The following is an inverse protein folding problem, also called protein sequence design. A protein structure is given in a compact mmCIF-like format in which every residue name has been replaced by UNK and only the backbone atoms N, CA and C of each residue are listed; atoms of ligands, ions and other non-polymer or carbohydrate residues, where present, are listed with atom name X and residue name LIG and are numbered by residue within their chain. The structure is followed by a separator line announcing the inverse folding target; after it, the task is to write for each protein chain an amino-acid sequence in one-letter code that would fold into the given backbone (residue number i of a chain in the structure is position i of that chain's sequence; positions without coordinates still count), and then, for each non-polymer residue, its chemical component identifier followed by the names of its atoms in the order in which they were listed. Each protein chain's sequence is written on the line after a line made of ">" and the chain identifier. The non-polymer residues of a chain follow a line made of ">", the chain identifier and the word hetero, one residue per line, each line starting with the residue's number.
data_IF_268760478857
#
_entry.id   IF_268760478857
#
_cell.length_a   1.000
_cell.length_b   1.000
_cell.length_c   1.000
_cell.angle_alpha   90.00
_cell.angle_beta   90.00
_cell.angle_gamma   90.00
#
_symmetry.space_group_name_H-M   'P 1'
#
loop_
_entity.id
_entity.type
_entity.pdbx_description
1 polymer ?
#
# COMPACT_ATOMS: atom_id res chain seq x y z
N UNK A 1 5.15 19.40 30.71
CA UNK A 1 5.48 18.40 29.93
C UNK A 1 4.09 19.08 28.60
N UNK A 2 4.66 19.09 27.54
CA UNK A 2 3.68 19.72 26.28
C UNK A 2 3.70 18.19 26.06
N UNK A 3 2.24 18.33 24.60
CA UNK A 3 1.91 17.58 23.91
C UNK A 3 2.96 16.61 23.06
N UNK A 4 4.07 17.37 22.35
CA UNK A 4 5.22 16.96 21.34
C UNK A 4 6.04 16.17 22.46
N UNK A 5 6.32 16.82 23.62
CA UNK A 5 7.56 15.88 24.77
C UNK A 5 6.76 14.51 25.18
N UNK A 6 5.67 14.25 25.28
CA UNK A 6 4.40 13.62 25.85
C UNK A 6 5.00 12.30 24.51
N UNK A 7 4.74 12.60 23.12
CA UNK A 7 4.51 12.08 22.47
C UNK A 7 6.41 11.25 21.89
N UNK A 8 7.21 11.96 21.84
CA UNK A 8 8.58 11.94 21.80
C UNK A 8 8.97 10.78 22.73
N UNK A 9 8.39 10.92 24.28
CA UNK A 9 8.92 9.89 24.84
C UNK A 9 8.03 8.45 24.45
N UNK A 10 6.58 8.12 24.38
CA UNK A 10 6.04 7.50 23.81
C UNK A 10 6.99 7.12 22.50
N UNK A 11 7.21 7.57 21.61
CA UNK A 11 8.13 6.86 20.79
C UNK A 11 9.52 5.90 21.20
N UNK A 12 9.89 7.20 22.19
CA UNK A 12 10.81 6.33 23.03
C UNK A 12 10.75 5.12 23.74
N UNK A 13 9.63 4.87 24.06
CA UNK A 13 9.51 4.06 24.91
C UNK A 13 8.89 2.70 24.29
N UNK A 14 8.56 2.96 22.78
CA UNK A 14 8.53 1.58 21.56
C UNK A 14 10.01 1.02 21.15
N UNK A 15 10.71 2.32 20.91
CA UNK A 15 12.14 2.30 20.55
C UNK A 15 13.04 0.96 21.96
N UNK A 16 12.43 1.22 23.02
CA UNK A 16 13.29 0.48 23.96
C UNK A 16 12.32 -0.65 24.17
N UNK A 17 11.29 -0.55 23.79
CA UNK A 17 10.82 -2.44 23.53
C UNK A 17 11.39 -2.71 22.22
N UNK A 18 10.85 -2.24 20.98
CA UNK A 18 11.32 -2.91 20.58
C UNK A 18 13.02 -3.16 20.36
N UNK A 19 14.26 -2.55 20.90
CA UNK A 19 15.14 -3.62 21.36
C UNK A 19 15.38 -4.72 21.65
N UNK A 20 14.01 -5.27 22.68
CA UNK A 20 13.57 -6.74 23.32
C UNK A 20 13.21 -7.63 22.19
N UNK A 21 12.05 -7.30 21.79
CA UNK A 21 11.65 -8.11 20.97
C UNK A 21 11.13 -7.82 19.31
N UNK A 22 12.16 -7.21 18.72
CA UNK A 22 12.13 -6.76 17.58
C UNK A 22 12.86 -7.16 16.83
N UNK A 23 12.90 -6.86 15.50
CA UNK A 23 14.26 -7.07 14.67
C UNK A 23 15.00 -6.01 13.94
N UNK A 24 16.08 -6.14 13.14
CA UNK A 24 16.51 -5.00 12.94
C UNK A 24 15.61 -4.86 11.35
N UNK A 25 14.95 -3.69 10.99
CA UNK A 25 14.68 -3.19 9.98
C UNK A 25 15.29 -2.36 9.30
N UNK A 26 15.40 -1.64 8.05
CA UNK A 26 15.95 -0.74 7.12
C UNK A 26 15.01 0.03 7.02
N UNK A 27 14.91 1.46 7.14
CA UNK A 27 14.01 2.72 6.99
C UNK A 27 14.31 3.11 5.94
N UNK A 28 12.71 2.97 4.41
CA UNK A 28 13.31 3.91 2.77
C UNK A 28 12.63 4.86 3.56
N UNK A 29 12.51 5.78 2.79
CA UNK A 29 11.57 7.19 2.47
C UNK A 29 11.36 7.53 0.88
N UNK A 30 10.50 7.42 0.41
CA UNK A 30 10.21 7.64 -1.24
C UNK A 30 10.63 9.30 -1.66
N UNK A 31 11.56 8.76 -2.46
CA UNK A 31 12.10 10.54 -2.63
C UNK A 31 11.22 10.58 -4.13
N UNK A 32 10.82 10.01 -4.62
CA UNK A 32 10.13 10.00 -6.28
C UNK A 32 8.82 9.38 -6.26
N UNK A 33 7.97 8.90 -7.06
CA UNK A 33 7.32 8.13 -7.60
C UNK A 33 7.49 7.15 -8.59
N UNK A 34 8.32 6.78 -8.61
CA UNK A 34 9.14 5.62 -9.10
C UNK A 34 10.37 4.75 -7.62
N UNK A 35 9.99 3.54 -7.70
CA UNK A 35 10.76 2.59 -6.78
C UNK A 35 11.03 3.27 -5.04
N UNK A 36 10.28 3.25 -4.11
CA UNK A 36 9.74 3.82 -3.31
C UNK A 36 11.63 2.94 -2.12
N UNK A 37 11.63 1.98 -2.65
CA UNK A 37 12.83 1.50 -2.14
C UNK A 37 14.59 1.60 -3.30
N UNK A 38 14.15 2.06 -4.30
CA UNK A 38 15.28 2.46 -4.67
C UNK A 38 16.10 3.50 -4.24
N UNK A 39 16.04 4.01 -2.67
CA UNK A 39 17.13 4.95 -1.97
C UNK A 39 17.98 4.02 -1.27
N UNK A 40 18.49 5.32 -0.43
CA UNK A 40 19.44 5.16 0.75
C UNK A 40 18.89 4.74 1.75
N UNK A 41 19.14 3.35 2.45
CA UNK A 41 17.91 3.57 3.81
C UNK A 41 18.42 4.63 4.80
N UNK A 42 17.21 4.94 5.20
CA UNK A 42 17.78 6.29 6.18
C UNK A 42 18.09 6.02 7.66
N UNK A 43 18.04 4.79 8.05
CA UNK A 43 18.13 4.13 9.35
C UNK A 43 18.36 2.64 8.95
N UNK A 44 18.72 2.17 9.99
CA UNK A 44 18.35 0.79 10.23
C UNK A 44 17.97 0.93 11.94
N UNK A 45 16.91 0.18 12.19
CA UNK A 45 16.30 0.44 14.00
C UNK A 45 15.25 -1.05 13.89
N UNK A 46 15.31 -1.46 15.56
CA UNK A 46 14.64 -2.77 15.76
C UNK A 46 13.02 -2.10 15.72
N UNK A 47 12.15 -3.19 15.10
CA UNK A 47 11.26 -3.01 14.92
C UNK A 47 10.22 -4.21 15.54
N UNK A 48 9.18 -4.36 15.94
CA UNK A 48 8.54 -5.60 15.89
C UNK A 48 6.75 -4.93 15.62
N UNK A 49 6.26 -5.90 15.05
CA UNK A 49 4.70 -5.33 13.93
C UNK A 49 3.92 -6.45 15.05
N UNK A 50 2.80 -6.06 15.14
CA UNK A 50 1.07 -6.98 16.23
C UNK A 50 0.26 -6.33 16.09
N UNK A 51 -0.62 -7.02 16.46
CA UNK A 51 -2.11 -7.04 15.91
C UNK A 51 -2.63 -6.24 17.18
N UNK A 52 -2.15 -6.68 18.31
CA UNK A 52 -2.73 -6.11 20.12
C UNK A 52 -1.15 -5.71 20.58
N UNK A 53 -1.03 -5.15 21.80
CA UNK A 53 -0.31 -4.99 22.51
C UNK A 53 -0.08 -6.33 23.88
N UNK A 54 -1.30 -7.10 23.22
CA UNK A 54 -0.85 -8.15 24.43
C UNK A 54 -0.48 -9.94 23.93
N UNK A 55 0.18 -9.63 22.32
CA UNK A 55 0.79 -10.39 22.07
C UNK A 55 0.03 -12.00 21.80
N UNK A 56 -1.10 -11.81 22.33
CA UNK A 56 -1.65 -13.43 22.67
C UNK A 56 -2.24 -14.13 21.80
N UNK A 57 -2.15 -13.46 20.78
CA UNK A 57 -3.12 -14.47 19.24
C UNK A 57 -1.93 -14.21 18.08
N UNK A 58 -1.88 -15.16 17.44
CA UNK A 58 -1.63 -15.00 15.94
C UNK A 58 -2.11 -14.38 15.01
N UNK A 59 -1.28 -14.20 13.75
CA UNK A 59 -1.65 -12.98 12.83
C UNK A 59 -2.94 -14.48 11.99
N UNK A 60 -3.70 -13.60 11.49
CA UNK A 60 -5.08 -14.25 10.94
C UNK A 60 -4.78 -13.97 8.89
N UNK A 61 -5.41 -14.80 8.06
CA UNK A 61 -5.40 -14.20 6.92
C UNK A 61 -6.58 -12.97 6.36
N UNK A 62 -6.00 -12.43 5.35
CA UNK A 62 -6.68 -10.96 5.13
C UNK A 62 -6.40 -9.88 6.09
N UNK A 63 -5.17 -9.80 6.74
CA UNK A 63 -5.01 -8.98 7.90
C UNK A 63 -3.80 -8.01 7.27
N UNK A 64 -4.14 -6.76 6.76
CA UNK A 64 -3.44 -6.02 6.44
C UNK A 64 -2.48 -5.01 7.34
N UNK A 65 -3.32 -4.73 7.99
CA UNK A 65 -2.74 -3.60 9.41
C UNK A 65 -2.27 -4.03 10.43
N UNK A 66 -1.37 -3.53 10.82
CA UNK A 66 -0.37 -3.46 12.34
C UNK A 66 -0.23 -2.38 12.78
N UNK A 67 -0.05 -2.91 14.22
CA UNK A 67 0.56 -1.52 14.80
C UNK A 67 2.14 -1.87 15.21
N UNK A 68 2.41 -1.03 15.07
CA UNK A 68 4.54 -0.90 14.74
C UNK A 68 5.02 -0.69 16.36
N UNK A 69 5.50 -1.02 16.44
CA UNK A 69 6.71 -0.54 17.97
C UNK A 69 7.67 -0.36 17.48
N UNK A 70 8.50 0.76 17.65
CA UNK A 70 9.62 0.88 17.12
C UNK A 70 9.37 2.63 17.56
N UNK A 71 11.00 2.99 17.36
CA UNK A 71 11.33 4.68 17.68
C UNK A 71 10.93 5.41 16.39
N UNK A 72 9.60 5.64 16.60
CA UNK A 72 8.82 6.60 15.78
C UNK A 72 9.56 8.28 15.57
N UNK A 73 10.93 8.77 16.54
CA UNK A 73 11.09 10.12 16.09
C UNK A 73 11.32 10.92 14.68
N UNK A 74 12.40 9.88 14.04
CA UNK A 74 12.31 10.39 12.83
C UNK A 74 12.03 9.05 11.45
N UNK A 75 10.65 9.05 11.57
CA UNK A 75 9.77 8.04 11.03
C UNK A 75 8.51 9.58 10.82
N UNK A 76 7.99 8.67 9.65
CA UNK A 76 7.07 9.61 8.72
C UNK A 76 6.27 8.72 7.89
N UNK A 77 4.52 9.23 8.09
CA UNK A 77 3.93 8.12 7.26
C UNK A 77 4.49 8.47 5.89
N UNK A 78 4.12 6.92 5.11
CA UNK A 78 5.20 6.68 3.86
C UNK A 78 5.77 6.41 4.06
N UNK A 79 6.69 6.11 4.84
CA UNK A 79 8.06 5.42 5.11
C UNK A 79 7.70 4.26 5.04
N UNK A 80 8.60 3.28 4.49
CA UNK A 80 8.91 2.12 4.18
C UNK A 80 9.77 1.03 5.46
N UNK A 81 9.74 0.18 6.00
CA UNK A 81 10.67 -0.82 6.68
C UNK A 81 10.41 -1.64 6.20
N UNK A 82 12.08 -2.57 5.85
CA UNK A 82 12.35 -3.63 5.06
C UNK A 82 13.02 -4.43 6.22
N UNK A 83 12.47 -5.52 6.63
CA UNK A 83 12.88 -7.05 6.63
C UNK A 83 12.90 -7.86 7.29
N UNK A 84 13.10 -8.57 8.55
CA UNK A 84 12.29 -9.86 8.92
C UNK A 84 11.29 -10.25 8.41
N UNK A 85 10.13 -9.72 8.72
CA UNK A 85 8.40 -10.07 8.12
C UNK A 85 8.08 -9.46 7.01
N UNK A 86 9.20 -8.91 6.01
CA UNK A 86 8.90 -8.51 4.65
C UNK A 86 8.59 -6.74 5.18
N UNK A 87 7.88 -6.23 4.14
CA UNK A 87 7.63 -4.82 3.58
C UNK A 87 6.71 -4.61 4.48
N UNK A 88 6.75 -3.21 5.31
CA UNK A 88 6.15 -2.19 5.76
C UNK A 88 5.69 -1.15 5.21
N UNK A 89 4.78 -0.61 5.17
CA UNK A 89 4.48 0.85 5.04
C UNK A 89 4.16 1.64 6.49
N UNK A 90 4.24 3.15 6.65
CA UNK A 90 3.61 3.24 7.87
C UNK A 90 2.81 4.20 7.50
N UNK A 91 1.40 4.00 7.77
CA UNK A 91 0.62 4.51 7.38
C UNK A 91 0.01 5.64 8.33
N UNK A 92 -0.30 5.53 9.41
CA UNK A 92 -0.65 6.66 10.36
C UNK A 92 0.41 6.86 11.37
N UNK A 93 0.63 8.06 12.22
CA UNK A 93 1.32 8.13 13.46
C UNK A 93 0.20 9.60 14.09
N UNK A 94 -1.02 9.09 14.68
CA UNK A 94 -1.80 10.21 15.12
C UNK A 94 -0.93 10.37 16.47
N UNK A 95 -1.05 11.57 16.82
CA UNK A 95 -1.10 11.89 18.28
C UNK A 95 -1.34 11.30 19.69
N UNK A 96 -0.33 10.32 20.25
CA UNK A 96 -0.78 9.48 21.28
C UNK A 96 -1.38 8.01 21.19
N UNK A 97 -1.60 8.48 19.83
CA UNK A 97 -2.26 6.78 19.33
C UNK A 97 -0.79 5.61 18.80
N UNK A 98 -1.04 4.29 18.80
CA UNK A 98 -0.06 3.55 18.29
C UNK A 98 0.41 3.62 16.86
N UNK A 99 2.06 3.61 16.16
CA UNK A 99 1.56 3.91 14.99
C UNK A 99 1.25 2.99 14.23
N UNK A 100 0.85 3.59 13.27
CA UNK A 100 -0.08 2.19 11.82
C UNK A 100 0.64 1.34 10.82
N UNK A 101 0.71 0.88 11.01
CA UNK A 101 1.55 0.16 9.69
C UNK A 101 0.78 -1.03 8.75
N UNK A 102 1.06 -0.70 7.91
CA UNK A 102 0.78 -1.57 6.78
C UNK A 102 1.47 -2.61 6.12
N UNK A 103 0.87 -4.04 6.06
CA UNK A 103 2.10 -5.15 5.57
C UNK A 103 2.09 -5.30 4.12
N UNK A 104 3.15 -5.05 3.52
CA UNK A 104 3.10 -5.31 1.48
C UNK A 104 3.13 -6.93 1.42
N UNK A 105 2.64 -7.26 0.40
CA UNK A 105 2.76 -8.52 -0.02
C UNK A 105 2.47 -8.70 -1.77
N UNK A 106 2.47 -7.37 -2.56
CA UNK A 106 2.95 -7.34 -3.56
C UNK A 106 3.43 -6.06 -4.18
N UNK A 107 4.21 -5.75 -5.36
CA UNK A 107 4.73 -4.33 -5.69
C UNK A 107 3.94 -4.30 -7.02
N UNK A 108 3.38 -2.89 -6.89
CA UNK A 108 2.36 -2.53 -7.87
C UNK A 108 2.98 -1.41 -8.63
N UNK A 109 2.71 -1.35 -9.85
CA UNK A 109 2.74 -0.12 -11.23
C UNK A 109 1.81 0.17 -11.20
N UNK A 110 1.39 1.60 -11.20
CA UNK A 110 -0.12 2.41 -11.99
C UNK A 110 0.21 2.98 -12.89
N UNK A 111 -0.93 2.45 -14.10
CA UNK A 111 -0.79 3.52 -15.49
C UNK A 111 -2.06 3.85 -15.83
N UNK A 112 -1.66 5.35 -16.42
CA UNK A 112 -3.25 5.74 -16.78
C UNK A 112 -3.27 5.96 -18.75
N UNK A 113 -4.44 5.40 -18.98
CA UNK A 113 -4.51 5.23 -20.21
C UNK A 113 -4.76 6.71 -20.94
N UNK A 114 -3.95 6.97 -21.71
CA UNK A 114 -3.92 8.31 -22.63
C UNK A 114 -4.99 8.26 -23.79
N UNK A 115 -5.91 9.07 -23.70
CA UNK A 115 -6.78 9.30 -24.70
C UNK A 115 -5.86 9.52 -26.39
N UNK A 116 -5.49 9.32 -27.16
CA UNK A 116 -5.12 9.94 -28.45
C UNK A 116 -5.63 10.97 -28.86
N UNK A 117 -4.69 12.12 -29.18
CA UNK A 117 -5.17 13.64 -29.21
C UNK A 117 -5.85 13.44 -30.56
N UNK A 118 -6.00 12.39 -31.73
CA UNK A 118 -5.55 12.82 -33.33
C UNK A 118 -7.27 13.43 -33.55
N UNK A 119 -7.60 14.51 -33.91
CA UNK A 119 -8.67 15.02 -34.99
C UNK A 119 -8.51 14.36 -36.23
N UNK A 120 -9.32 13.07 -36.13
CA UNK A 120 -9.43 12.13 -38.13
C UNK A 120 -10.00 10.72 -37.26
N UNK A 121 -10.50 10.05 -38.77
CA UNK A 121 -10.81 8.91 -37.87
C UNK A 121 -10.20 8.30 -37.38
N UNK A 122 -11.15 7.87 -35.84
CA UNK A 122 -10.35 7.35 -35.03
C UNK A 122 -11.24 6.06 -35.61
N UNK A 123 -10.08 4.95 -35.61
CA UNK A 123 -10.20 3.77 -35.68
C UNK A 123 -10.49 2.48 -34.39
N UNK A 124 -11.42 2.25 -34.12
CA UNK A 124 -11.72 1.15 -32.89
C UNK A 124 -10.45 1.36 -32.14
N UNK A 125 -9.84 2.47 -31.23
CA UNK A 125 -8.79 2.18 -30.28
C UNK A 125 -9.02 1.14 -28.78
N UNK A 126 -8.66 0.27 -28.84
CA UNK A 126 -9.05 -0.41 -27.64
C UNK A 126 -7.80 -0.16 -26.57
N UNK A 127 -7.64 -0.38 -25.38
CA UNK A 127 -6.54 -0.52 -24.30
C UNK A 127 -5.75 -1.42 -24.76
N UNK A 128 -4.94 -0.79 -25.57
CA UNK A 128 -3.64 -1.13 -25.95
C UNK A 128 -2.11 -0.51 -24.28
N UNK A 129 -1.44 -1.70 -24.58
CA UNK A 129 -0.24 -1.42 -23.90
C UNK A 129 0.40 -0.21 -24.30
N UNK A 130 0.36 0.28 -25.61
CA UNK A 130 0.99 1.66 -25.94
C UNK A 130 0.72 2.48 -25.82
N UNK A 131 -0.63 2.80 -25.05
CA UNK A 131 -1.29 4.13 -24.28
C UNK A 131 -1.22 4.65 -22.85
N UNK A 132 -0.86 3.34 -22.33
CA UNK A 132 -0.53 3.78 -20.81
C UNK A 132 0.85 4.25 -20.42
N UNK A 133 0.51 5.12 -19.98
CA UNK A 133 1.00 6.16 -19.28
C UNK A 133 1.50 5.85 -18.10
N UNK A 134 3.07 5.48 -17.39
CA UNK A 134 3.06 5.10 -15.70
C UNK A 134 2.94 6.06 -15.12
N UNK A 135 2.10 6.30 -13.63
CA UNK A 135 1.88 7.23 -13.14
C UNK A 135 2.94 7.10 -12.02
N UNK A 136 2.94 5.59 -11.64
CA UNK A 136 3.67 5.42 -10.01
C UNK A 136 4.27 3.96 -10.43
N UNK A 137 5.22 3.58 -10.41
CA UNK A 137 6.12 2.46 -10.44
C UNK A 137 6.96 1.42 -9.42
N UNK A 138 6.60 0.25 -9.35
CA UNK A 138 7.56 -0.71 -8.09
C UNK A 138 7.22 -0.34 -6.82
N UNK A 139 6.10 0.36 -6.80
CA UNK A 139 5.87 0.45 -4.95
C UNK A 139 5.31 -0.84 -4.01
N UNK A 140 5.90 -0.82 -3.13
CA UNK A 140 5.40 -2.30 -2.40
C UNK A 140 4.25 -1.89 -1.69
N UNK A 141 2.97 -2.81 -2.08
CA UNK A 141 1.69 -2.71 -1.18
C UNK A 141 1.19 -3.18 -1.05
N UNK A 142 -0.42 -3.52 0.18
CA UNK A 142 -0.77 -4.32 0.30
C UNK A 142 -2.42 -4.78 -0.72
N UNK A 143 -2.15 -6.04 -0.98
CA UNK A 143 -2.89 -6.14 -1.75
C UNK A 143 -4.06 -7.85 -1.54
N UNK A 144 -5.22 -7.49 -1.36
CA UNK A 144 -6.18 -8.40 -0.46
C UNK A 144 -7.46 -9.14 -1.29
N UNK A 145 -7.16 -9.97 -1.57
CA UNK A 145 -8.60 -10.77 -2.03
C UNK A 145 -10.30 -9.98 -0.95
N UNK A 146 -10.95 -9.81 -1.68
CA UNK A 146 -12.46 -9.56 -0.78
C UNK A 146 -13.24 -10.98 -0.89
N UNK A 147 -13.90 -11.44 0.54
CA UNK A 147 -14.64 -12.24 0.48
C UNK A 147 -15.87 -12.55 -0.07
N UNK A 148 -15.84 -11.30 -1.11
CA UNK A 148 -17.72 -11.80 -1.88
C UNK A 148 -17.01 -10.82 -3.10
N UNK A 149 -16.95 -12.08 -4.16
CA UNK A 149 -16.63 -11.55 -5.43
C UNK A 149 -18.15 -10.59 -6.09
N UNK A 150 -18.17 -9.83 -7.39
CA UNK A 150 -18.96 -9.63 -8.17
C UNK A 150 -19.88 -10.52 -8.75
N UNK A 151 -20.95 -10.04 -8.89
CA UNK A 151 -21.84 -10.86 -10.20
C UNK A 151 -21.85 -10.16 -11.40
N UNK A 152 -21.36 -11.34 -11.97
CA UNK A 152 -21.52 -10.55 -13.57
C UNK A 152 -22.87 -10.39 -13.96
N UNK A 153 -22.59 -9.68 -15.00
CA UNK A 153 -24.26 -9.11 -15.25
C UNK A 153 -24.67 -10.02 -16.21
N UNK A 154 -23.95 -10.57 -17.23
CA UNK A 154 -24.64 -11.78 -18.07
C UNK A 154 -25.18 -13.00 -17.68
N UNK A 155 -24.66 -13.29 -16.64
CA UNK A 155 -25.60 -14.32 -15.40
C UNK A 155 -25.89 -15.58 -16.23
N UNK A 156 -24.74 -15.90 -16.66
CA UNK A 156 -24.44 -16.91 -17.95
C UNK A 156 -24.38 -18.42 -16.71
N UNK A 157 -25.05 -19.67 -17.45
CA UNK A 157 -24.88 -20.61 -16.42
C UNK A 157 -23.65 -21.30 -16.69
N UNK A 158 -22.99 -21.34 -15.61
CA UNK A 158 -21.30 -21.49 -14.82
C UNK A 158 -20.65 -20.02 -15.44
N UNK A 159 -21.51 -19.14 -14.37
CA UNK A 159 -20.19 -18.03 -14.60
C UNK A 159 -20.20 -17.81 -12.59
N UNK A 160 -18.65 -17.14 -12.87
CA UNK A 160 -17.90 -17.15 -11.08
C UNK A 160 -17.85 -16.22 -11.00
N UNK A 161 -18.09 -15.40 -10.01
CA UNK A 161 -17.84 -14.51 -9.76
C UNK A 161 -16.80 -13.73 -9.57
N UNK A 162 -16.30 -12.38 -10.85
CA UNK A 162 -15.17 -11.97 -10.75
C UNK A 162 -14.53 -11.17 -9.45
N UNK A 163 -13.37 -11.91 -8.84
CA UNK A 163 -12.32 -11.52 -7.96
C UNK A 163 -12.24 -10.31 -7.80
N UNK A 164 -12.93 -9.60 -6.18
CA UNK A 164 -12.80 -8.19 -6.16
C UNK A 164 -11.73 -8.41 -5.08
N UNK A 165 -10.35 -7.12 -5.28
CA UNK A 165 -9.63 -6.54 -4.46
C UNK A 165 -9.57 -5.39 -3.54
N UNK A 166 -8.88 -5.69 -2.47
CA UNK A 166 -8.59 -4.08 -1.63
C UNK A 166 -7.08 -4.17 -1.55
N UNK A 167 -7.04 -3.06 -1.90
CA UNK A 167 -5.72 -2.85 -2.03
C UNK A 167 -5.45 -1.31 -1.22
N UNK A 168 -3.94 -1.58 -0.22
CA UNK A 168 -3.69 -0.42 0.47
C UNK A 168 -2.34 0.37 -0.47
N UNK A 169 -2.63 1.27 -0.05
CA UNK A 169 -0.86 2.81 -0.62
C UNK A 169 -0.51 2.97 -0.02
N UNK A 170 0.66 3.74 0.18
CA UNK A 170 0.52 4.84 0.69
C UNK A 170 0.27 5.96 -0.02
N UNK A 171 0.39 7.56 0.05
CA UNK A 171 -0.04 8.33 -0.77
C UNK A 171 1.72 8.77 -0.88
N UNK A 172 1.79 10.08 -2.50
CA UNK A 172 2.61 9.93 -2.83
C UNK A 172 2.25 11.39 -3.41
N UNK A 173 2.87 13.00 -2.95
CA UNK A 173 2.66 13.76 -3.42
C UNK A 173 2.35 14.47 -4.82
N UNK A 174 1.36 14.40 -5.36
CA UNK A 174 1.16 14.64 -7.05
C UNK A 174 0.59 13.74 -7.24
N UNK A 175 0.64 12.50 -7.19
CA UNK A 175 -0.47 11.21 -8.04
C UNK A 175 -1.74 11.39 -7.31
N UNK A 176 -2.48 11.39 -7.92
CA UNK A 176 -4.35 10.90 -7.55
C UNK A 176 -4.62 9.71 -8.53
N UNK A 177 -5.21 8.90 -7.62
CA UNK A 177 -5.61 7.97 -8.51
C UNK A 177 -7.15 7.71 -9.10
N UNK A 178 -7.65 7.12 -10.06
CA UNK A 178 -9.08 7.23 -10.69
C UNK A 178 -9.30 6.02 -10.77
N UNK A 179 -11.15 5.94 -10.70
CA UNK A 179 -11.88 4.89 -11.23
C UNK A 179 -10.68 5.09 -12.71
N UNK A 180 -10.80 3.69 -13.35
CA UNK A 180 -10.28 3.02 -14.41
C UNK A 180 -8.85 2.89 -14.50
N UNK A 181 -8.13 3.64 -13.84
CA UNK A 181 -6.32 3.88 -13.67
C UNK A 181 -6.07 1.99 -13.48
N UNK A 182 -4.91 1.63 -13.88
CA UNK A 182 -5.06 0.33 -13.88
C UNK A 182 -3.23 0.25 -13.55
N UNK A 183 -3.53 -1.08 -12.38
CA UNK A 183 -2.51 -1.55 -11.93
C UNK A 183 -2.22 -2.79 -12.30
N UNK A 184 -0.72 -2.89 -12.55
CA UNK A 184 -0.05 -4.21 -12.45
C UNK A 184 1.05 -4.92 -11.24
N UNK A 185 0.96 -5.78 -10.96
CA UNK A 185 1.74 -6.20 -9.96
C UNK A 185 2.86 -7.00 -10.67
N UNK A 186 3.65 -7.63 -9.78
CA UNK A 186 5.69 -8.25 -10.00
C UNK A 186 5.08 -9.37 -10.60
N UNK A 187 3.59 -10.37 -10.59
CA UNK A 187 3.43 -11.60 -11.30
C UNK A 187 2.89 -11.76 -12.53
N UNK A 188 2.24 -10.24 -13.23
CA UNK A 188 1.45 -10.19 -14.37
C UNK A 188 0.31 -9.64 -14.50
N UNK A 189 -0.49 -9.95 -12.90
CA UNK A 189 -1.48 -9.50 -12.78
C UNK A 189 -1.99 -8.53 -12.97
N UNK A 190 -3.13 -8.03 -13.94
CA UNK A 190 -3.62 -6.43 -14.38
C UNK A 190 -4.97 -6.61 -12.94
N UNK A 191 -5.22 -5.13 -13.01
CA UNK A 191 -6.20 -5.07 -11.61
C UNK A 191 -6.86 -3.28 -12.01
N UNK A 192 -7.92 -3.01 -12.41
CA UNK A 192 -8.62 -2.34 -13.05
C UNK A 192 -9.09 -1.13 -11.66
N UNK A 193 -9.02 -0.37 -11.42
CA UNK A 193 -9.10 0.65 -9.92
C UNK A 193 -10.83 0.29 -10.73
N UNK A 194 -11.82 0.50 -9.36
CA UNK A 194 -12.77 0.48 -9.66
C UNK A 194 -13.74 2.19 -8.28
N UNK A 195 -12.72 1.98 -7.41
CA UNK A 195 -12.89 3.31 -6.42
C UNK A 195 -11.58 3.40 -6.03
N UNK A 196 -11.27 4.73 -5.93
CA UNK A 196 -10.30 5.27 -4.95
C UNK A 196 -10.62 6.56 -4.16
N UNK A 197 -10.30 6.21 -2.71
CA UNK A 197 -10.74 6.50 -1.69
C UNK A 197 -9.41 7.32 -0.89
N UNK A 198 -8.89 8.63 -1.23
CA UNK A 198 -7.59 9.34 -0.45
C UNK A 198 -8.17 9.19 1.14
N UNK A 199 -7.14 9.12 1.90
CA UNK A 199 -7.60 9.22 3.10
C UNK A 199 -6.07 9.26 3.89
N UNK A 200 -6.23 10.13 5.88
CA UNK A 200 -4.96 10.93 6.15
C UNK A 200 -4.11 9.05 6.23
N UNK A 201 -4.70 7.94 5.95
CA UNK A 201 -3.84 6.84 6.29
C UNK A 201 -3.02 6.50 4.77
N UNK A 202 -3.19 7.08 3.88
CA UNK A 202 -3.09 6.85 2.56
C UNK A 202 -4.33 6.25 1.27
N UNK A 203 -3.97 5.61 0.40
CA UNK A 203 -5.20 4.97 -0.78
C UNK A 203 -5.46 3.71 -0.30
N UNK A 204 -6.75 3.65 -0.20
CA UNK A 204 -7.72 2.68 0.00
C UNK A 204 -8.40 2.61 -1.39
N UNK A 205 -8.22 1.99 -2.44
CA UNK A 205 -8.59 1.36 -3.13
C UNK A 205 -9.01 -0.05 -3.47
N UNK A 206 -10.17 -0.16 -4.61
CA UNK A 206 -11.02 -1.11 -4.89
C UNK A 206 -10.69 -1.49 -6.14
N UNK A 207 -10.03 -2.72 -6.89
CA UNK A 207 -9.93 -2.92 -8.15
C UNK A 207 -10.83 -4.43 -8.05
N UNK A 208 -11.08 -4.75 -9.62
CA UNK A 208 -11.21 -5.84 -10.02
C UNK A 208 -10.27 -5.88 -10.68
N UNK A 209 -10.10 -7.34 -10.94
CA UNK A 209 -8.74 -8.05 -11.73
C UNK A 209 -9.61 -8.18 -13.36
N UNK A 210 -8.99 -7.65 -13.87
CA UNK A 210 -8.93 -8.08 -15.46
C UNK A 210 -8.47 -9.45 -15.88
N UNK A 211 -9.38 -10.08 -16.30
CA UNK A 211 -8.41 -11.50 -17.12
C UNK A 211 -8.09 -10.96 -18.51
N UNK A 212 -6.96 -11.75 -18.74
CA UNK A 212 -6.24 -11.59 -19.71
C UNK A 212 -6.81 -12.57 -20.90
#
# INVERSE_FOLDING_TARGET
>A
MDGATLQAKVYKGYGKAAQRIGYPYQQYRPTSANNPLATTPVQTLSASFTTDFMFNKPNRYGQATWIGIFDGTNVVPGDYFVGHGGTFFIAAMQDTLPIYCVQCNRTLSVYRVSMDSAVGQIGYGGDTQQTEVPLMQNWPASVLQGTKGEQNDAKLPGDVRTPWWSILMPDYPGIIFRTSDIMKDELGHRYIISSAELTDMGWRLTAMQAQV
#
